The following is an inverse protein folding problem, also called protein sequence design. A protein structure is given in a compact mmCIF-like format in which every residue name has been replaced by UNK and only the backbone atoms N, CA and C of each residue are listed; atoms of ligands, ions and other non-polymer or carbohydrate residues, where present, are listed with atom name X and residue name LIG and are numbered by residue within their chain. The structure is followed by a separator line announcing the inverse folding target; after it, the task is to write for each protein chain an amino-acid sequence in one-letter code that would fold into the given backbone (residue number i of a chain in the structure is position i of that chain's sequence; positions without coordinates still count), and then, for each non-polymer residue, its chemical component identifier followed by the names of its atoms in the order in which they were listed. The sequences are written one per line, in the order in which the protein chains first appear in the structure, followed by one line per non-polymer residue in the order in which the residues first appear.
data_IF_095764737376
#
_entry.id   IF_095764737376
#
_cell.length_a   1.000
_cell.length_b   1.000
_cell.length_c   1.000
_cell.angle_alpha   90.00
_cell.angle_beta   90.00
_cell.angle_gamma   90.00
#
_symmetry.space_group_name_H-M   'P 1'
#
loop_
_entity.id
_entity.type
_entity.pdbx_description
1 polymer ?
#
# COMPACT_ATOMS: atom_id res chain seq x y z
N UNK A 1 20.19 19.26 12.94
CA UNK A 1 18.80 18.83 12.10
C UNK A 1 17.88 19.20 12.01
N UNK A 2 17.20 20.35 12.90
CA UNK A 2 16.03 20.61 12.96
C UNK A 2 15.83 21.97 12.05
N UNK A 3 17.13 22.71 12.07
CA UNK A 3 17.46 23.98 11.33
C UNK A 3 17.63 24.03 9.86
N UNK A 4 18.33 22.67 9.54
CA UNK A 4 18.56 22.15 8.25
C UNK A 4 17.01 21.91 8.15
N UNK A 5 16.04 21.10 8.39
CA UNK A 5 14.79 20.66 8.09
C UNK A 5 14.02 21.97 7.89
N UNK A 6 14.07 23.31 8.64
CA UNK A 6 13.32 24.42 8.80
C UNK A 6 13.86 25.05 7.23
N UNK A 7 14.92 25.38 6.93
CA UNK A 7 15.28 25.86 5.84
C UNK A 7 14.87 25.14 4.72
N UNK A 8 15.27 23.76 4.83
CA UNK A 8 14.39 23.35 3.86
C UNK A 8 13.12 23.68 3.07
N UNK A 9 12.41 23.36 4.08
CA UNK A 9 11.01 23.62 4.38
C UNK A 9 10.58 25.14 4.06
N UNK A 10 11.16 25.72 4.26
CA UNK A 10 11.07 27.08 3.62
C UNK A 10 11.27 27.89 2.55
N UNK A 11 12.43 26.81 1.41
CA UNK A 11 12.53 27.10 0.39
C UNK A 11 11.92 25.79 -1.00
N UNK A 12 11.37 25.38 0.13
CA UNK A 12 10.22 24.68 -0.88
C UNK A 12 9.02 25.36 -1.73
N UNK A 13 9.05 24.98 -2.59
CA UNK A 13 7.71 25.46 -4.14
C UNK A 13 6.76 25.70 -3.25
N UNK A 14 5.39 26.39 -3.54
CA UNK A 14 4.00 26.56 -3.05
C UNK A 14 3.36 25.06 -3.14
N UNK A 15 3.82 24.91 -4.33
CA UNK A 15 2.97 23.58 -5.36
C UNK A 15 3.53 22.36 -4.13
N UNK A 16 4.72 21.96 -3.84
CA UNK A 16 4.99 21.46 -3.20
C UNK A 16 4.38 21.04 -1.58
N UNK A 17 3.99 22.59 -1.19
CA UNK A 17 4.08 22.35 0.36
C UNK A 17 2.58 22.12 0.50
N UNK A 18 1.71 22.30 -1.00
CA UNK A 18 0.32 22.10 -0.87
C UNK A 18 -0.02 20.63 -1.10
N UNK A 19 0.51 20.11 -1.84
CA UNK A 19 0.50 18.56 -2.10
C UNK A 19 1.16 17.94 -0.70
N UNK A 20 2.15 18.45 -0.21
CA UNK A 20 2.44 17.44 0.99
C UNK A 20 1.38 17.39 1.96
N UNK A 21 0.84 18.36 2.43
CA UNK A 21 -0.35 18.40 3.27
C UNK A 21 -1.66 17.95 2.90
N UNK A 22 -1.97 17.75 1.60
CA UNK A 22 -3.68 17.14 1.16
C UNK A 22 -2.71 15.86 0.79
N UNK A 23 -1.78 15.42 0.38
CA UNK A 23 -1.63 13.93 0.54
C UNK A 23 -1.82 13.15 1.94
N UNK A 24 -0.40 14.23 2.89
CA UNK A 24 -0.71 13.56 4.30
C UNK A 24 -1.94 13.51 4.77
N UNK A 25 -3.04 14.68 4.57
CA UNK A 25 -4.08 14.54 5.47
C UNK A 25 -5.51 13.50 4.57
N UNK A 26 -4.89 12.98 3.19
CA UNK A 26 -5.28 11.77 2.57
C UNK A 26 -4.96 10.78 3.10
N UNK A 27 -3.66 10.22 3.18
CA UNK A 27 -3.11 9.27 4.18
C UNK A 27 -3.68 9.08 5.18
N UNK A 28 -3.88 10.21 6.20
CA UNK A 28 -4.57 10.12 7.51
C UNK A 28 -5.61 9.19 7.40
N UNK A 29 -6.43 10.23 6.53
CA UNK A 29 -8.10 9.50 6.30
C UNK A 29 -8.35 8.32 5.50
N UNK A 30 -7.57 7.66 4.64
CA UNK A 30 -7.19 6.37 4.83
C UNK A 30 -6.64 5.29 5.59
N UNK A 31 -5.86 5.67 6.61
CA UNK A 31 -5.53 4.79 7.82
C UNK A 31 -6.61 5.12 8.82
N UNK A 32 -7.50 6.14 8.97
CA UNK A 32 -9.01 5.51 9.75
C UNK A 32 -9.48 4.28 9.45
N UNK A 33 -10.08 3.90 8.65
CA UNK A 33 -10.45 2.69 7.57
C UNK A 33 -9.83 1.30 7.91
N UNK A 34 -8.66 1.58 7.23
CA UNK A 34 -7.80 0.37 6.76
C UNK A 34 -7.97 -0.81 7.53
N UNK A 35 -8.35 -0.83 8.79
CA UNK A 35 -8.39 -1.97 9.79
C UNK A 35 -9.46 -2.56 9.51
N UNK A 36 -10.47 -1.69 9.48
CA UNK A 36 -12.27 -1.63 9.64
C UNK A 36 -13.02 -2.26 8.60
N UNK A 37 -11.90 -1.90 7.01
CA UNK A 37 -12.74 -2.37 5.57
C UNK A 37 -13.59 -3.52 5.23
N UNK A 38 -12.50 -4.56 5.91
CA UNK A 38 -12.53 -6.24 5.87
C UNK A 38 -14.41 -6.42 7.23
N UNK A 39 -14.07 -6.07 8.54
CA UNK A 39 -14.69 -6.09 9.51
C UNK A 39 -16.02 -5.20 9.15
N UNK A 40 -16.36 -4.47 8.31
CA UNK A 40 -17.41 -3.75 7.71
C UNK A 40 -17.97 -4.16 6.63
N UNK A 41 -17.22 -4.63 5.97
CA UNK A 41 -17.76 -5.98 4.89
C UNK A 41 -18.38 -7.28 5.85
N UNK A 42 -17.62 -7.99 6.44
CA UNK A 42 -18.23 -9.06 7.29
C UNK A 42 -19.58 -8.58 8.37
N UNK A 43 -19.59 -7.52 8.69
CA UNK A 43 -20.51 -7.02 9.41
C UNK A 43 -21.83 -6.61 8.79
N UNK A 44 -21.95 -5.90 7.56
CA UNK A 44 -22.96 -5.80 6.72
C UNK A 44 -22.94 -7.03 6.24
N UNK A 45 -22.93 -8.53 6.16
CA UNK A 45 -23.29 -9.92 6.04
C UNK A 45 -22.12 -10.51 5.43
N UNK A 46 -21.25 -10.26 4.95
CA UNK A 46 -20.42 -10.93 3.76
C UNK A 46 -20.15 -11.90 4.75
N UNK A 47 -20.07 -13.13 3.69
CA UNK A 47 -19.18 -14.46 4.15
C UNK A 47 -17.58 -14.31 3.69
N UNK A 48 -16.81 -15.20 4.25
CA UNK A 48 -15.52 -15.06 3.65
C UNK A 48 -15.53 -15.90 2.31
N UNK A 49 -15.83 -16.14 1.93
CA UNK A 49 -15.77 -16.62 0.21
C UNK A 49 -16.24 -14.77 -0.48
N UNK A 50 -16.99 -14.17 -0.48
CA UNK A 50 -17.50 -13.22 -0.54
C UNK A 50 -17.05 -12.02 -0.29
N UNK A 51 -15.83 -12.17 0.95
CA UNK A 51 -15.02 -11.05 1.16
C UNK A 51 -13.59 -11.42 0.40
N UNK A 52 -13.15 -12.31 0.79
CA UNK A 52 -12.16 -12.53 -0.49
C UNK A 52 -12.26 -12.45 -2.12
N UNK A 53 -13.53 -12.59 -2.45
CA UNK A 53 -13.76 -12.23 -3.97
C UNK A 53 -13.98 -11.02 -4.04
N UNK A 54 -14.20 -9.81 -3.27
CA UNK A 54 -14.33 -8.48 -2.81
C UNK A 54 -12.76 -7.88 -3.06
N UNK A 55 -11.96 -8.56 -2.05
CA UNK A 55 -10.70 -8.07 -2.48
C UNK A 55 -10.14 -8.53 -4.16
N UNK A 56 -9.97 -9.78 -4.69
CA UNK A 56 -10.15 -10.46 -5.72
C UNK A 56 -10.51 -9.39 -6.76
N UNK A 57 -11.74 -8.71 -7.04
CA UNK A 57 -12.70 -7.72 -7.70
C UNK A 57 -11.74 -6.63 -7.73
N UNK A 58 -11.06 -5.66 -6.77
CA UNK A 58 -10.19 -4.94 -6.59
C UNK A 58 -9.14 -4.95 -7.08
N UNK A 59 -8.47 -6.19 -7.44
CA UNK A 59 -6.71 -6.62 -7.81
C UNK A 59 -6.73 -6.72 -9.22
N UNK A 60 -8.46 -7.15 -9.85
CA UNK A 60 -8.36 -7.04 -11.39
C UNK A 60 -9.03 -5.61 -12.15
N UNK A 61 -9.57 -4.80 -10.94
CA UNK A 61 -10.04 -3.22 -11.34
C UNK A 61 -8.22 -2.41 -11.21
N UNK A 62 -7.64 -2.84 -10.31
CA UNK A 62 -5.99 -2.07 -10.29
C UNK A 62 -5.35 -2.20 -11.20
N UNK A 63 -5.41 -3.94 -12.09
CA UNK A 63 -4.48 -4.52 -12.93
C UNK A 63 -4.87 -4.21 -14.57
N UNK A 64 -6.13 -3.29 -14.65
CA UNK A 64 -6.94 -2.98 -15.17
C UNK A 64 -6.52 -1.36 -15.80
N UNK A 65 -7.17 -0.70 -14.72
CA UNK A 65 -6.80 0.64 -15.07
C UNK A 65 -5.66 1.53 -14.65
N UNK A 66 -4.57 0.44 -14.47
CA UNK A 66 -2.84 0.79 -14.59
C UNK A 66 -2.41 1.28 -15.94
N UNK A 67 -2.82 1.25 -17.04
CA UNK A 67 -2.29 1.84 -18.31
C UNK A 67 -3.39 2.70 -18.76
N UNK A 68 -4.73 2.92 -18.70
CA UNK A 68 -5.69 3.63 -19.21
C UNK A 68 -5.07 5.33 -18.35
N UNK A 69 -4.71 5.31 -16.67
CA UNK A 69 -4.78 6.33 -16.21
C UNK A 69 -3.58 7.12 -16.55
N UNK A 70 -2.66 6.75 -16.87
CA UNK A 70 -1.41 6.97 -17.77
C UNK A 70 -1.62 8.64 -18.98
N UNK A 71 -2.96 7.55 -19.77
CA UNK A 71 -3.37 8.69 -20.74
C UNK A 71 -4.10 9.84 -20.49
N UNK A 72 -5.17 9.32 -19.20
CA UNK A 72 -5.50 10.88 -19.20
C UNK A 72 -5.09 11.40 -18.54
N UNK A 73 -4.14 11.07 -17.68
CA UNK A 73 -3.51 12.66 -17.20
C UNK A 73 -2.35 13.06 -18.29
N UNK A 74 -2.04 12.39 -19.05
CA UNK A 74 -1.75 12.97 -20.24
C UNK A 74 -2.46 13.97 -21.22
N UNK A 75 -4.07 13.56 -21.37
CA UNK A 75 -4.64 14.79 -21.77
C UNK A 75 -5.26 15.64 -20.58
N UNK A 76 -5.54 15.26 -19.47
CA UNK A 76 -6.32 16.28 -18.25
C UNK A 76 -5.73 16.97 -17.85
N UNK A 77 -4.32 17.06 -17.55
CA UNK A 77 -3.17 17.72 -16.62
C UNK A 77 -3.69 17.23 -15.13
N UNK A 78 -2.25 17.45 -14.43
CA UNK A 78 -2.14 16.71 -13.42
C UNK A 78 -3.22 16.78 -12.69
N UNK A 79 -3.69 18.52 -11.78
CA UNK A 79 -4.61 18.97 -11.63
C UNK A 79 -5.97 18.56 -11.33
N UNK A 80 -6.28 18.44 -12.43
CA UNK A 80 -7.53 18.16 -12.85
C UNK A 80 -7.49 16.73 -12.33
N UNK A 81 -6.89 15.91 -12.61
CA UNK A 81 -6.77 14.29 -12.37
C UNK A 81 -6.53 14.00 -10.77
N UNK A 82 -5.92 14.78 -10.02
CA UNK A 82 -6.20 14.75 -8.61
C UNK A 82 -7.26 15.32 -7.96
N UNK A 83 -7.87 16.30 -8.49
CA UNK A 83 -9.23 16.67 -7.97
C UNK A 83 -10.49 15.62 -8.23
N UNK A 84 -10.52 14.98 -9.45
CA UNK A 84 -11.12 13.52 -10.09
C UNK A 84 -10.74 12.53 -9.03
N UNK A 85 -9.37 12.21 -9.03
CA UNK A 85 -9.45 11.11 -8.34
C UNK A 85 -9.97 11.17 -6.62
N UNK A 86 -9.56 12.54 -6.38
CA UNK A 86 -10.10 12.81 -4.91
C UNK A 86 -12.06 13.13 -4.99
N UNK A 87 -12.59 13.45 -5.97
CA UNK A 87 -14.00 12.93 -5.85
C UNK A 87 -14.82 11.67 -6.28
N UNK A 88 -13.91 10.60 -6.74
CA UNK A 88 -13.89 9.35 -7.05
C UNK A 88 -13.75 8.96 -5.19
N UNK A 89 -12.68 9.23 -4.66
CA UNK A 89 -12.54 8.79 -3.22
C UNK A 89 -13.96 9.35 -1.81
N UNK A 90 -14.46 10.45 -2.39
CA UNK A 90 -15.46 11.01 -2.39
C UNK A 90 -17.07 10.24 -2.41
N UNK A 91 -16.82 9.68 -3.18
CA UNK A 91 -17.69 9.01 -3.44
C UNK A 91 -17.65 7.49 -2.88
N UNK A 92 -16.39 7.22 -3.04
CA UNK A 92 -15.87 5.63 -2.21
C UNK A 92 -16.45 5.66 -0.42
N UNK A 93 -16.15 7.03 -0.23
CA UNK A 93 -16.62 7.13 1.17
C UNK A 93 -18.45 7.37 1.75
N UNK A 94 -18.71 7.93 0.59
CA UNK A 94 -20.05 8.23 0.89
C UNK A 94 -20.93 6.54 0.37
N UNK A 95 -20.43 5.47 -0.53
CA UNK A 95 -20.68 4.75 -0.52
C UNK A 95 -20.47 3.77 0.34
N UNK A 96 -19.74 4.16 1.21
CA UNK A 96 -19.12 3.10 1.98
C UNK A 96 -20.22 3.34 3.33
N UNK A 97 -20.35 4.71 3.87
CA UNK A 97 -20.89 5.49 4.87
C UNK A 97 -22.48 5.12 4.67
N UNK A 98 -23.41 4.59 3.54
CA UNK A 98 -24.73 4.52 3.10
C UNK A 98 -25.18 3.59 2.65
N UNK A 99 -23.94 2.17 2.67
CA UNK A 99 -24.02 0.34 2.78
C UNK A 99 -25.38 0.35 3.23
N UNK A 100 -25.84 -0.61 2.54
CA UNK A 100 -27.13 -1.38 3.28
C UNK A 100 -26.88 -3.17 3.27
N UNK A 101 -25.64 -3.50 2.61
CA UNK A 101 -24.83 -4.82 2.26
C UNK A 101 -24.19 -4.85 1.94
N UNK A 102 -22.94 -5.83 2.00
CA UNK A 102 -21.68 -5.90 1.74
C UNK A 102 -21.79 -5.79 -0.16
N UNK A 103 -22.58 -6.70 -1.04
CA UNK A 103 -22.65 -6.12 -2.84
C UNK A 103 -22.24 -4.36 -3.21
N UNK A 104 -23.12 -3.81 -1.98
CA UNK A 104 -22.82 -2.36 -2.12
C UNK A 104 -21.18 -1.64 -2.30
N UNK A 105 -20.56 -2.65 -1.04
CA UNK A 105 -18.96 -2.11 -1.24
C UNK A 105 -18.42 -2.70 -2.58
N UNK A 106 -18.92 -3.58 -3.55
CA UNK A 106 -18.14 -3.84 -4.64
C UNK A 106 -17.85 -2.91 -5.62
N UNK A 107 -18.52 -1.83 -6.09
CA UNK A 107 -18.06 -0.62 -6.45
C UNK A 107 -17.16 0.18 -6.05
N UNK A 108 -18.00 0.22 -4.47
CA UNK A 108 -16.56 0.70 -3.87
C UNK A 108 -15.33 0.69 -4.18
N UNK A 109 -15.03 -0.41 -3.85
CA UNK A 109 -13.42 -1.08 -4.10
C UNK A 109 -12.93 -0.86 -5.40
N UNK A 110 -13.59 -1.21 -6.72
CA UNK A 110 -12.95 -1.21 -8.11
C UNK A 110 -12.79 0.55 -8.01
N UNK A 111 -13.52 1.55 -7.34
CA UNK A 111 -13.57 2.89 -7.50
C UNK A 111 -12.15 3.49 -6.77
N UNK A 112 -12.20 2.96 -5.95
CA UNK A 112 -10.74 2.98 -4.67
C UNK A 112 -9.74 2.76 -5.39
N UNK A 113 -9.69 1.40 -6.13
CA UNK A 113 -8.16 1.13 -6.96
C UNK A 113 -7.87 2.18 -7.82
N UNK A 114 -8.93 3.10 -8.83
CA UNK A 114 -8.90 4.24 -9.89
C UNK A 114 -8.47 5.60 -8.82
N UNK A 115 -9.30 5.45 -8.05
CA UNK A 115 -8.23 6.89 -6.93
C UNK A 115 -6.96 6.72 -6.88
N UNK A 116 -6.36 5.25 -5.87
CA UNK A 116 -5.01 5.11 -5.76
C UNK A 116 -3.94 5.36 -7.40
N UNK A 117 -4.69 5.11 -8.19
CA UNK A 117 -3.91 4.84 -9.81
C UNK A 117 -3.72 6.76 -10.25
N UNK A 118 -4.81 7.21 -9.63
CA UNK A 118 -5.11 9.03 -9.88
C UNK A 118 -3.98 9.50 -8.85
N UNK A 119 -4.06 9.60 -8.11
CA UNK A 119 -3.64 10.27 -6.75
C UNK A 119 -2.05 10.13 -6.56
N UNK A 120 -1.64 8.60 -6.06
CA UNK A 120 -0.14 8.90 -6.15
C UNK A 120 1.23 8.96 -6.74
N UNK A 121 0.88 8.46 -8.60
CA UNK A 121 1.62 8.79 -9.03
C UNK A 121 1.84 10.26 -9.32
N UNK A 122 0.74 10.89 -9.59
CA UNK A 122 0.42 12.64 -9.69
C UNK A 122 0.89 13.39 -8.72
N UNK A 123 0.90 13.22 -7.92
CA UNK A 123 1.81 13.57 -6.79
C UNK A 123 3.36 13.43 -6.53
N UNK A 124 4.03 12.07 -7.17
CA UNK A 124 5.13 11.90 -7.39
C UNK A 124 5.31 12.90 -8.55
N UNK A 125 4.76 13.56 -9.56
CA UNK A 125 5.06 14.10 -10.64
C UNK A 125 5.21 15.16 -9.99
N UNK A 126 4.38 15.82 -9.30
CA UNK A 126 4.41 17.18 -8.95
C UNK A 126 5.48 17.38 -8.01
N UNK A 127 6.37 16.15 -7.12
CA UNK A 127 7.34 16.27 -6.50
C UNK A 127 8.56 16.71 -7.22
N UNK A 128 8.56 15.79 -8.27
CA UNK A 128 10.02 16.02 -8.88
C UNK A 128 10.01 16.99 -9.74
N UNK A 129 8.58 17.36 -10.58
CA UNK A 129 8.90 18.77 -11.15
C UNK A 129 9.16 20.27 -10.06
N UNK A 130 8.97 19.81 -8.83
CA UNK A 130 9.18 21.16 -8.35
C UNK A 130 10.35 21.17 -7.03
N UNK A 131 11.03 19.88 -7.05
CA UNK A 131 12.23 19.99 -6.25
C UNK A 131 13.65 19.81 -7.70
N UNK A 132 14.35 20.36 -7.71
CA UNK A 132 15.82 20.34 -8.07
C UNK A 132 16.22 18.82 -7.94
N UNK A 133 17.26 18.36 -9.45
CA UNK A 133 17.35 16.85 -8.77
C UNK A 133 18.33 16.62 -8.30
N UNK A 134 19.08 17.35 -7.27
CA UNK A 134 20.52 16.87 -6.25
C UNK A 134 19.13 16.53 -4.94
N UNK A 135 18.11 17.35 -4.76
CA UNK A 135 17.21 17.36 -3.36
C UNK A 135 16.18 16.96 -3.67
N UNK A 136 15.75 15.63 -4.82
CA UNK A 136 14.40 14.51 -5.22
C UNK A 136 14.81 13.98 -4.38
N UNK A 137 15.48 13.29 -3.48
CA UNK A 137 15.70 11.98 -3.07
C UNK A 137 15.16 12.58 -1.44
N UNK A 138 16.30 13.73 -0.99
CA UNK A 138 15.46 14.37 0.28
C UNK A 138 13.73 14.95 0.57
N UNK A 139 13.63 15.65 -0.47
CA UNK A 139 12.38 15.73 -0.57
C UNK A 139 11.10 14.77 -0.81
N UNK A 140 11.36 13.33 -1.38
CA UNK A 140 10.88 12.40 -1.56
C UNK A 140 10.39 12.03 0.12
N UNK A 141 12.17 11.36 0.88
CA UNK A 141 12.34 10.98 2.33
C UNK A 141 11.45 12.00 3.07
N UNK A 142 11.84 13.60 2.74
CA UNK A 142 10.74 14.62 3.70
C UNK A 142 9.43 14.23 3.80
N UNK A 143 8.70 14.18 2.61
CA UNK A 143 7.38 13.95 2.73
C UNK A 143 7.07 12.83 3.01
N UNK A 144 7.60 11.43 2.75
CA UNK A 144 6.69 10.07 3.74
C UNK A 144 7.35 10.53 5.11
N UNK A 145 8.73 11.01 5.83
CA UNK A 145 8.00 11.41 7.33
C UNK A 145 7.17 12.10 7.74
N UNK A 146 6.99 13.03 7.04
CA UNK A 146 5.83 14.08 7.14
C UNK A 146 4.44 13.59 7.57
N UNK A 147 4.01 12.66 6.12
CA UNK A 147 2.83 11.96 6.19
C UNK A 147 3.07 10.75 7.00
N UNK A 148 3.97 10.60 7.71
CA UNK A 148 4.31 8.57 8.68
C UNK A 148 3.70 9.80 9.81
N UNK A 149 3.24 10.32 10.40
CA UNK A 149 3.20 11.48 11.82
C UNK A 149 1.88 11.33 11.86
N UNK A 150 0.76 12.62 10.86
CA UNK A 150 -0.74 11.90 11.23
C UNK A 150 -1.00 10.46 11.23
N UNK A 151 -0.48 9.62 9.72
CA UNK A 151 -1.07 8.00 9.76
C UNK A 151 -0.82 7.25 10.97
N UNK A 152 0.08 7.55 11.87
CA UNK A 152 0.75 6.45 12.71
C UNK A 152 -0.52 7.09 14.09
N UNK A 153 -1.33 8.10 14.28
CA UNK A 153 -2.54 8.11 14.98
C UNK A 153 -3.70 7.48 14.90
N UNK A 154 -4.18 7.61 13.46
CA UNK A 154 -4.85 6.93 12.59
C UNK A 154 -5.92 5.95 13.26
N UNK A 155 -5.14 4.75 13.07
CA UNK A 155 -5.66 3.74 13.91
C UNK A 155 -6.31 4.10 15.45
N UNK A 156 -5.60 4.89 16.41
CA UNK A 156 -6.24 5.18 17.41
C UNK A 156 -7.27 5.85 17.26
N UNK A 157 -7.25 6.91 16.88
CA UNK A 157 -8.70 8.11 16.76
C UNK A 157 -9.57 7.10 16.04
N UNK A 158 -9.32 5.82 15.16
CA UNK A 158 -10.37 4.92 14.33
C UNK A 158 -10.93 4.17 15.76
N UNK A 159 -9.96 3.57 16.52
CA UNK A 159 -10.40 3.23 17.24
C UNK A 159 -11.30 3.48 18.36
N UNK A 160 -11.53 4.89 19.15
CA UNK A 160 -12.11 6.00 20.01
C UNK A 160 -13.46 6.08 19.36
N UNK A 161 -13.21 6.39 18.09
CA UNK A 161 -14.68 6.34 16.98
C UNK A 161 -15.35 4.88 17.27
N UNK A 162 -15.25 4.14 17.05
CA UNK A 162 -15.52 2.79 16.98
C UNK A 162 -16.08 2.47 17.63
N UNK A 163 -15.08 2.52 19.11
CA UNK A 163 -15.94 2.13 20.16
C UNK A 163 -17.09 3.49 20.95
N UNK A 164 -16.80 4.79 20.51
CA UNK A 164 -18.21 5.48 21.17
C UNK A 164 -19.60 5.13 20.54
N UNK A 165 -19.15 4.62 19.08
CA UNK A 165 -20.61 4.12 18.18
C UNK A 165 -20.78 2.93 18.14
N UNK A 166 -20.16 2.50 19.02
CA UNK A 166 -20.73 0.75 19.74
C UNK A 166 -19.92 -0.50 19.26
N UNK A 167 -18.89 -0.49 19.15
CA UNK A 167 -18.11 -0.94 18.70
C UNK A 167 -17.44 -1.44 17.50
N UNK A 168 -17.32 -3.06 17.13
CA UNK A 168 -16.76 -3.45 15.88
C UNK A 168 -18.31 -3.87 15.03
N UNK A 169 -19.05 -3.28 14.84
CA UNK A 169 -20.50 -3.15 14.34
C UNK A 169 -20.79 -2.18 13.25
N UNK A 170 -21.90 -2.30 12.41
CA UNK A 170 -22.19 -1.65 11.53
C UNK A 170 -22.44 -0.04 11.68
N UNK A 171 -22.98 -0.29 13.03
CA UNK A 171 -23.59 1.33 13.39
C UNK A 171 -22.00 1.98 13.99
N UNK A 172 -21.17 1.04 14.70
CA UNK A 172 -20.06 1.82 15.06
C UNK A 172 -19.09 2.12 14.37
N UNK A 173 -18.67 1.19 12.97
CA UNK A 173 -17.65 1.86 11.82
C UNK A 173 -18.31 2.46 10.73
N UNK A 174 -19.30 2.52 10.45
CA UNK A 174 -19.79 3.39 9.59
C UNK A 174 -19.52 5.31 9.76
N UNK A 175 -19.43 5.94 11.01
CA UNK A 175 -18.96 7.37 11.26
C UNK A 175 -17.87 6.84 10.60
N UNK A 176 -16.47 6.32 10.36
CA UNK A 176 -15.59 6.60 10.28
C UNK A 176 -15.62 7.36 8.65
N UNK A 177 -16.61 6.37 7.84
CA UNK A 177 -16.41 6.94 6.49
C UNK A 177 -17.35 8.20 6.31
N UNK A 178 -17.96 8.77 7.29
CA UNK A 178 -18.49 10.11 7.14
C UNK A 178 -17.32 10.98 7.54
N UNK A 179 -16.67 10.82 8.37
CA UNK A 179 -15.17 11.48 8.81
C UNK A 179 -14.70 11.60 8.23
N UNK A 180 -14.37 10.75 6.67
CA UNK A 180 -13.87 10.34 5.51
C UNK A 180 -13.86 11.23 4.23
N UNK A 181 -15.71 11.13 3.99
CA UNK A 181 -16.27 11.88 3.51
C UNK A 181 -15.90 13.31 3.47
N UNK A 182 -16.26 13.78 4.61
CA UNK A 182 -16.30 15.77 5.09
C UNK A 182 -14.60 15.71 5.23
N UNK A 183 -13.56 14.93 5.35
CA UNK A 183 -12.22 15.39 5.36
C UNK A 183 -12.13 15.36 3.55
N UNK A 184 -12.37 14.29 3.23
CA UNK A 184 -12.00 14.23 1.27
C UNK A 184 -12.27 15.98 0.88
N UNK A 185 -13.51 15.97 1.42
CA UNK A 185 -14.13 16.99 0.95
C UNK A 185 -13.32 18.69 1.30
N UNK A 186 -12.94 18.21 2.17
CA UNK A 186 -11.85 19.77 2.91
C UNK A 186 -10.95 19.79 2.20
N UNK A 187 -9.70 18.47 1.69
CA UNK A 187 -8.99 18.44 0.88
C UNK A 187 -8.94 18.52 -0.41
N UNK A 188 -10.04 18.52 -1.49
CA UNK A 188 -10.47 18.65 -2.42
C UNK A 188 -10.58 20.86 -2.48
N UNK A 189 -11.35 21.16 -1.41
CA UNK A 189 -11.63 22.58 -1.57
C UNK A 189 -10.27 23.18 -1.03
N UNK A 190 -9.44 23.15 -0.20
CA UNK A 190 -7.92 23.11 0.02
C UNK A 190 -7.03 22.70 -1.29
N UNK A 191 -6.90 22.08 -2.22
CA UNK A 191 -6.60 21.53 -3.43
C UNK A 191 -7.05 22.92 -4.54
N UNK A 192 -8.22 22.86 -5.10
CA UNK A 192 -8.78 23.70 -5.59
C UNK A 192 -8.88 24.73 -5.44
N UNK A 193 -8.81 25.38 -4.28
CA UNK A 193 -7.82 27.19 -3.70
C UNK A 193 -6.46 27.77 -4.12
N UNK A 194 -5.81 26.41 -3.21
CA UNK A 194 -4.18 26.51 -3.03
C UNK A 194 -3.17 26.03 -4.02
N UNK A 195 -3.85 24.83 -5.21
CA UNK A 195 -3.26 24.63 -6.04
C UNK A 195 -3.17 25.26 -7.64
N UNK A 196 -2.34 26.29 -8.18
CA UNK A 196 -2.63 26.77 -9.59
C UNK A 196 -2.27 25.49 -10.48
N UNK A 197 -3.76 25.92 -11.43
CA UNK A 197 -3.08 25.34 -12.51
C UNK A 197 -1.72 25.41 -13.56
N UNK A 198 -0.92 24.50 -14.12
CA UNK A 198 0.45 24.78 -14.71
C UNK A 198 0.58 23.52 -15.38
N UNK A 199 0.40 24.22 -17.12
CA UNK A 199 1.04 23.22 -18.20
C UNK A 199 2.07 22.20 -17.39
N UNK A 200 2.32 20.89 -17.27
CA UNK A 200 2.96 20.06 -17.26
C UNK A 200 4.10 19.99 -17.81
N UNK A 201 5.50 20.70 -18.00
CA UNK A 201 6.25 20.13 -19.28
C UNK A 201 6.91 19.08 -19.32
N UNK A 202 6.68 17.75 -18.15
CA UNK A 202 7.05 16.26 -18.49
C UNK A 202 6.13 15.82 -19.35
N UNK A 203 5.24 15.84 -19.53
CA UNK A 203 3.80 15.33 -20.45
C UNK A 203 4.46 15.72 -21.62
N UNK A 204 4.86 17.21 -21.97
CA UNK A 204 4.72 17.28 -23.13
C UNK A 204 5.70 16.48 -23.84
N UNK A 205 7.29 15.98 -22.98
CA UNK A 205 8.13 15.23 -23.93
C UNK A 205 8.26 14.34 -24.00
N UNK A 206 7.19 13.63 -23.11
CA UNK A 206 6.82 12.02 -22.98
C UNK A 206 5.65 11.61 -24.16
N UNK A 207 5.06 12.43 -24.72
CA UNK A 207 4.34 12.27 -25.98
C UNK A 207 4.78 11.64 -27.10
N UNK A 208 6.17 12.12 -27.39
CA UNK A 208 6.84 12.06 -28.59
C UNK A 208 7.35 10.76 -28.40
N UNK A 209 7.71 10.01 -27.51
CA UNK A 209 8.60 8.96 -27.53
C UNK A 209 7.95 7.28 -27.01
N UNK A 210 6.55 7.49 -26.59
CA UNK A 210 6.24 5.96 -26.86
C UNK A 210 5.43 5.51 -28.14
N UNK A 211 6.38 5.13 -28.77
CA UNK A 211 6.38 3.89 -29.46
C UNK A 211 4.93 3.34 -29.27
N UNK A 212 4.08 3.07 -30.19
CA UNK A 212 3.11 2.12 -29.89
C UNK A 212 3.25 0.55 -30.37
N UNK A 213 4.58 0.07 -29.80
CA UNK A 213 4.64 -1.04 -29.23
C UNK A 213 3.60 -1.65 -28.53
N UNK A 214 2.95 -3.08 -28.95
CA UNK A 214 2.10 -3.65 -28.54
C UNK A 214 2.47 -4.04 -26.86
N UNK A 215 1.60 -3.68 -25.79
CA UNK A 215 2.11 -4.24 -24.40
C UNK A 215 2.58 -5.78 -24.57
N UNK A 216 1.86 -6.74 -25.42
CA UNK A 216 1.95 -7.99 -25.68
C UNK A 216 3.56 -8.22 -26.02
N UNK A 217 4.13 -7.10 -26.68
CA UNK A 217 5.59 -7.13 -27.68
C UNK A 217 6.76 -6.59 -26.62
N UNK A 218 6.26 -5.93 -25.70
CA UNK A 218 6.98 -5.66 -24.58
C UNK A 218 6.68 -6.64 -23.42
N UNK A 219 5.64 -7.05 -23.48
CA UNK A 219 5.85 -8.22 -22.81
C UNK A 219 6.30 -9.47 -23.22
N UNK A 220 6.68 -9.52 -23.92
CA UNK A 220 7.70 -10.82 -25.07
C UNK A 220 8.86 -10.35 -25.04
N UNK A 221 9.42 -9.38 -25.25
CA UNK A 221 10.30 -8.82 -24.99
C UNK A 221 10.72 -8.60 -23.07
N UNK A 222 10.18 -8.58 -22.20
CA UNK A 222 10.88 -9.05 -20.86
C UNK A 222 11.05 -10.77 -20.19
N UNK A 223 10.36 -11.82 -21.32
CA UNK A 223 10.54 -12.78 -21.01
C UNK A 223 11.60 -13.20 -21.85
N UNK A 224 11.92 -12.54 -23.45
CA UNK A 224 12.90 -13.16 -23.99
C UNK A 224 14.60 -12.52 -23.08
N UNK A 225 14.18 -11.56 -22.07
CA UNK A 225 15.52 -10.64 -21.86
C UNK A 225 16.17 -11.94 -20.54
N UNK A 226 17.44 -11.39 -20.07
CA UNK A 226 18.22 -12.21 -18.72
C UNK A 226 17.61 -12.88 -17.92
N UNK A 227 18.08 -14.01 -17.68
CA UNK A 227 16.99 -15.05 -17.22
C UNK A 227 16.60 -14.55 -15.80
N UNK A 228 17.35 -13.45 -15.23
CA UNK A 228 17.03 -13.23 -13.60
C UNK A 228 15.52 -12.12 -14.23
N UNK A 229 15.41 -11.61 -15.16
CA UNK A 229 14.16 -11.18 -15.29
C UNK A 229 12.87 -11.81 -14.86
N UNK A 230 12.88 -13.49 -15.71
CA UNK A 230 11.85 -14.47 -15.20
C UNK A 230 11.81 -14.35 -13.59
N UNK A 231 12.93 -14.56 -13.20
CA UNK A 231 12.80 -14.81 -11.80
C UNK A 231 12.12 -13.80 -11.42
N UNK A 232 12.27 -12.62 -11.12
CA UNK A 232 11.59 -11.35 -10.44
C UNK A 232 10.02 -11.31 -11.21
N UNK A 233 9.39 -11.64 -12.10
CA UNK A 233 8.35 -11.65 -12.22
C UNK A 233 7.51 -12.84 -11.66
N UNK A 234 8.33 -14.10 -11.96
CA UNK A 234 7.51 -15.25 -10.83
C UNK A 234 7.54 -14.56 -9.22
N UNK A 235 8.62 -13.83 -8.99
CA UNK A 235 8.56 -13.42 -7.18
C UNK A 235 7.66 -12.49 -7.11
N UNK A 236 7.49 -11.46 -7.52
CA UNK A 236 6.50 -10.55 -7.82
C UNK A 236 5.10 -10.94 -7.30
N UNK A 237 5.23 -12.08 -8.46
CA UNK A 237 3.50 -12.80 -8.43
C UNK A 237 3.47 -13.52 -7.59
N UNK A 238 4.20 -14.58 -6.79
CA UNK A 238 4.08 -14.76 -5.94
C UNK A 238 3.85 -13.79 -4.49
N UNK A 239 4.38 -12.98 -4.46
CA UNK A 239 4.69 -11.74 -2.88
C UNK A 239 3.40 -11.06 -3.64
N UNK A 240 2.58 -11.27 -4.71
CA UNK A 240 0.94 -10.41 -4.88
C UNK A 240 0.44 -11.78 -4.25
N UNK A 241 0.63 -12.97 -4.31
CA UNK A 241 -0.68 -13.67 -4.36
C UNK A 241 -0.46 -14.20 -2.85
N UNK A 242 0.91 -14.22 -2.05
CA UNK A 242 1.19 -14.26 -0.19
C UNK A 242 0.21 -12.64 -0.22
N UNK A 243 0.78 -11.81 -0.15
CA UNK A 243 0.12 -10.90 0.60
C UNK A 243 -1.38 -10.67 0.40
N UNK A 244 -2.09 -11.75 -0.91
CA UNK A 244 -3.38 -11.26 -1.02
C UNK A 244 -4.43 -12.70 -0.58
N UNK A 245 -3.69 -13.55 0.06
CA UNK A 245 -4.21 -14.80 0.70
C UNK A 245 -4.73 -14.73 1.98
N UNK A 246 -3.95 -13.80 2.62
CA UNK A 246 -4.10 -13.99 4.34
C UNK A 246 -4.72 -12.25 4.68
N UNK A 247 -4.19 -11.66 4.14
CA UNK A 247 -4.48 -10.06 4.84
C UNK A 247 -6.03 -9.28 5.13
N UNK A 248 -7.12 -10.30 3.90
CA UNK A 248 -8.58 -9.73 4.21
C UNK A 248 -8.86 -10.70 5.58
N UNK A 249 -8.51 -11.50 5.66
CA UNK A 249 -8.59 -12.12 7.18
C UNK A 249 -7.80 -12.01 8.44
N UNK A 250 -7.06 -11.40 8.18
CA UNK A 250 -5.94 -11.23 9.88
C UNK A 250 -6.68 -9.93 10.40
N UNK A 251 -7.30 -9.54 10.32
CA UNK A 251 -8.83 -8.10 11.13
C UNK A 251 -9.09 -9.29 11.88
N UNK A 252 -10.54 -10.29 10.87
CA UNK A 252 -11.18 -11.36 11.52
C UNK A 252 -10.27 -12.13 12.35
N UNK A 253 -9.24 -12.73 12.39
CA UNK A 253 -8.85 -13.70 13.02
C UNK A 253 -8.84 -12.66 14.55
N UNK A 254 -8.04 -11.65 14.41
CA UNK A 254 -7.65 -10.44 15.68
C UNK A 254 -9.26 -10.62 16.81
N UNK A 255 -10.55 -9.94 15.84
CA UNK A 255 -11.57 -10.22 16.18
C UNK A 255 -12.25 -10.92 16.78
N UNK A 256 -13.03 -12.13 15.75
CA UNK A 256 -13.69 -13.21 16.15
C UNK A 256 -13.00 -14.08 16.48
N UNK A 257 -11.62 -14.23 16.88
CA UNK A 257 -10.82 -16.10 17.27
C UNK A 257 -10.29 -15.16 18.06
N UNK A 258 -9.57 -13.73 18.50
CA UNK A 258 -8.82 -13.25 19.60
C UNK A 258 -9.40 -12.62 20.60
N UNK A 259 -10.38 -12.22 20.32
CA UNK A 259 -11.68 -11.24 21.47
C UNK A 259 -11.24 -9.83 21.32
N UNK A 260 -10.39 -9.40 19.70
CA UNK A 260 -9.55 -7.86 20.07
C UNK A 260 -10.96 -6.75 19.70
N UNK A 261 -10.96 -6.13 21.07
CA UNK A 261 -11.57 -4.73 20.87
C UNK A 261 -11.08 -3.79 19.88
N UNK A 262 -11.74 -2.55 19.93
CA UNK A 262 -11.76 -1.71 18.88
C UNK A 262 -10.19 -0.77 19.36
N UNK A 263 -10.02 -0.58 20.86
CA UNK A 263 -9.12 -0.17 21.23
C UNK A 263 -7.67 -0.86 21.03
N UNK A 264 -7.88 -2.19 21.59
CA UNK A 264 -6.57 -3.12 21.05
C UNK A 264 -5.90 -3.15 19.59
N UNK A 265 -7.23 -3.08 18.62
CA UNK A 265 -6.76 -2.96 17.11
C UNK A 265 -6.34 -1.46 17.03
N UNK A 266 -6.31 -0.41 17.37
CA UNK A 266 -5.75 1.16 17.37
C UNK A 266 -4.49 0.58 18.02
N UNK A 267 -4.29 0.11 19.36
CA UNK A 267 -2.88 0.07 19.78
C UNK A 267 -1.92 -0.90 18.85
N UNK A 268 -2.35 -1.83 18.36
CA UNK A 268 -1.56 -2.87 17.27
C UNK A 268 -0.64 -1.61 16.33
N UNK A 269 -2.12 -1.22 15.33
CA UNK A 269 -1.65 -0.36 14.15
C UNK A 269 -1.03 1.18 14.73
N UNK A 270 -1.29 1.41 15.80
CA UNK A 270 -0.23 2.88 16.06
C UNK A 270 1.15 2.50 16.61
N UNK A 271 1.43 1.10 17.14
CA UNK A 271 2.27 0.63 17.84
C UNK A 271 3.33 -0.33 16.32
N UNK A 272 2.64 -0.85 15.56
CA UNK A 272 3.24 -1.17 14.10
C UNK A 272 3.72 -0.03 13.20
N UNK A 273 3.04 0.90 13.30
CA UNK A 273 3.40 2.09 12.58
C UNK A 273 4.04 2.83 12.65
N UNK A 274 4.21 2.86 14.25
CA UNK A 274 5.54 3.96 14.94
C UNK A 274 6.92 2.80 14.94
N UNK A 275 6.90 1.73 15.08
CA UNK A 275 8.04 0.56 14.15
C UNK A 275 8.67 0.45 13.54
N UNK A 276 7.37 0.90 12.48
CA UNK A 276 8.04 0.80 11.13
C UNK A 276 8.98 1.93 10.62
N UNK A 277 8.05 2.85 11.12
CA UNK A 277 8.74 4.34 10.99
C UNK A 277 9.99 4.91 11.72
N UNK A 278 10.14 4.45 12.68
CA UNK A 278 11.41 4.38 13.61
C UNK A 278 12.51 3.49 12.73
N UNK A 279 12.30 2.39 11.94
CA UNK A 279 12.92 1.29 11.42
C UNK A 279 13.40 1.66 10.41
N UNK A 280 12.61 2.17 9.71
CA UNK A 280 12.98 2.54 8.07
C UNK A 280 14.24 2.77 7.75
N UNK A 281 14.71 3.63 8.74
CA UNK A 281 16.11 4.85 8.25
C UNK A 281 17.29 3.71 8.36
N UNK A 282 17.46 2.93 9.90
CA UNK A 282 18.52 2.29 10.46
C UNK A 282 18.19 0.71 9.21
N UNK A 283 17.09 0.27 9.17
CA UNK A 283 17.09 -0.90 7.94
C UNK A 283 17.67 -0.38 6.58
N UNK A 284 17.25 0.79 6.09
CA UNK A 284 17.74 1.05 4.91
C UNK A 284 19.58 1.69 5.09
N UNK A 285 20.00 1.63 6.01
CA UNK A 285 21.18 1.90 6.36
C UNK A 285 22.18 0.63 6.59
N UNK A 286 20.93 -0.10 6.88
CA UNK A 286 21.78 -1.85 7.23
C UNK A 286 21.94 -2.34 5.59
N UNK A 287 21.11 -1.79 5.16
CA UNK A 287 20.89 -2.70 3.44
C UNK A 287 21.75 -2.11 2.61
N UNK A 288 22.10 -0.74 2.69
CA UNK A 288 23.34 -0.06 2.26
C UNK A 288 24.71 -1.02 2.49
N UNK A 289 24.88 -1.52 3.68
CA UNK A 289 26.10 -1.70 4.58
C UNK A 289 26.18 -3.22 4.26
N UNK A 290 25.14 -3.99 4.42
CA UNK A 290 25.27 -5.58 4.56
C UNK A 290 24.51 -5.95 3.32
N UNK A 291 24.21 -5.20 2.36
CA UNK A 291 23.61 -5.99 1.14
C UNK A 291 22.53 -6.13 1.19
N UNK A 292 21.55 -5.62 -0.09
CA UNK A 292 20.21 -5.55 0.51
C UNK A 292 19.36 -7.22 0.67
N UNK A 293 20.01 -8.37 -0.26
CA UNK A 293 19.74 -9.50 0.20
C UNK A 293 20.00 -10.26 1.74
N UNK A 294 21.12 -9.67 2.02
CA UNK A 294 21.16 -9.94 3.69
C UNK A 294 20.50 -9.29 4.78
N UNK A 295 20.22 -7.91 4.57
CA UNK A 295 18.85 -7.27 5.08
C UNK A 295 17.96 -7.56 5.17
N UNK A 296 17.05 -7.97 4.11
CA UNK A 296 15.57 -8.62 3.82
C UNK A 296 15.49 -10.12 4.60
N UNK A 297 16.50 -10.95 4.65
CA UNK A 297 16.30 -11.80 5.20
C UNK A 297 16.93 -11.70 6.37
N UNK A 298 17.28 -10.66 7.29
CA UNK A 298 17.42 -10.45 8.32
C UNK A 298 16.46 -10.12 9.50
N UNK A 299 15.72 -9.44 8.37
CA UNK A 299 14.24 -8.62 8.84
C UNK A 299 13.07 -9.40 8.42
N UNK A 300 12.94 -10.30 7.28
CA UNK A 300 11.73 -11.03 7.30
C UNK A 300 11.35 -11.91 8.65
N UNK A 301 12.36 -12.53 9.22
CA UNK A 301 11.93 -13.13 10.08
C UNK A 301 11.13 -13.10 11.71
N UNK A 302 11.33 -11.43 11.39
CA UNK A 302 10.29 -10.62 12.50
C UNK A 302 8.69 -11.40 11.88
N UNK A 303 8.52 -10.70 10.89
CA UNK A 303 7.04 -11.07 10.59
C UNK A 303 6.36 -12.40 10.47
N UNK A 304 7.65 -13.51 10.11
CA UNK A 304 7.05 -14.86 10.89
C UNK A 304 6.76 -15.13 12.37
N UNK A 305 7.56 -14.58 13.12
CA UNK A 305 7.52 -14.48 14.29
C UNK A 305 6.02 -13.92 14.87
N UNK A 306 5.98 -12.65 14.44
CA UNK A 306 4.29 -11.84 14.63
C UNK A 306 3.57 -13.23 13.73
N UNK A 307 3.45 -13.59 12.82
CA UNK A 307 2.61 -14.45 12.45
C UNK A 307 2.16 -15.49 13.25
N UNK A 308 3.28 -16.71 13.90
CA UNK A 308 3.14 -17.48 14.64
C UNK A 308 2.56 -17.33 15.61
N UNK A 309 2.90 -15.83 16.35
CA UNK A 309 2.29 -15.43 17.43
C UNK A 309 0.76 -15.12 17.04
N UNK A 310 0.55 -14.41 16.11
CA UNK A 310 -1.16 -13.96 15.70
C UNK A 310 -1.94 -15.12 16.20
N UNK A 311 -1.10 -16.76 15.82
CA UNK A 311 -1.84 -17.72 15.85
C UNK A 311 -2.03 -18.78 17.10
N UNK A 312 -0.91 -18.23 17.58
CA UNK A 312 -0.47 -18.74 19.01
C UNK A 312 -0.68 -17.88 20.26
N UNK A 313 -1.27 -17.03 20.24
CA UNK A 313 -1.38 -15.51 20.84
C UNK A 313 -2.85 -16.70 21.90
N UNK A 314 -2.38 -16.64 23.14
CA UNK A 314 -3.25 -17.11 24.74
C UNK A 314 -4.25 -16.21 24.44
N UNK A 315 -3.72 -14.76 24.70
CA UNK A 315 -5.08 -13.84 25.18
C UNK A 315 -4.65 -12.82 23.71
N UNK A 316 -5.92 -11.94 23.89
CA UNK A 316 -5.79 -10.71 22.98
C UNK A 316 -4.70 -9.53 23.24
N UNK A 317 -3.99 -9.48 24.56
CA UNK A 317 -2.99 -8.56 24.85
C UNK A 317 -1.55 -8.90 23.96
N UNK A 318 -1.76 -10.07 23.77
CA UNK A 318 -0.29 -10.67 22.89
C UNK A 318 -0.24 -10.14 21.65
N UNK A 319 -1.75 -9.95 21.49
CA UNK A 319 -1.53 -9.19 19.53
C UNK A 319 -0.63 -8.12 19.94
N UNK A 320 -0.54 -6.95 20.42
CA UNK A 320 0.76 -6.11 20.92
C UNK A 320 1.84 -5.83 20.42
N UNK A 321 2.34 -7.13 20.77
CA UNK A 321 3.47 -8.09 20.53
C UNK A 321 3.39 -8.26 19.34
N UNK A 322 2.21 -8.76 18.56
CA UNK A 322 2.20 -8.92 17.10
C UNK A 322 2.26 -7.77 16.02
N UNK A 323 1.58 -6.34 16.92
CA UNK A 323 2.07 -4.95 16.22
C UNK A 323 3.80 -4.53 16.19
N UNK A 324 4.29 -5.05 17.32
CA UNK A 324 5.55 -4.72 16.92
C UNK A 324 6.58 -5.50 15.90
N UNK A 325 5.88 -6.68 15.90
CA UNK A 325 6.91 -7.75 15.39
C UNK A 325 6.66 -7.62 13.66
N UNK A 326 4.80 -7.24 13.61
CA UNK A 326 4.45 -7.33 12.05
C UNK A 326 4.17 -8.47 11.95
N UNK A 327 2.92 -8.61 10.74
CA UNK A 327 2.30 -10.04 10.14
C UNK A 327 3.03 -10.48 8.71
N UNK A 328 3.40 -11.47 8.72
CA UNK A 328 3.58 -11.92 7.35
C UNK A 328 2.13 -11.45 6.29
N UNK A 329 2.77 -11.60 4.91
CA UNK A 329 1.25 -10.92 4.17
C UNK A 329 0.37 -9.35 4.34
N UNK A 330 1.10 -8.73 5.94
CA UNK A 330 0.28 -7.64 5.74
C UNK A 330 0.93 -5.97 5.97
N UNK A 331 1.19 -5.49 5.06
CA UNK A 331 1.91 -4.18 5.31
C UNK A 331 1.35 -2.92 5.87
N UNK A 332 -0.22 -3.30 5.81
CA UNK A 332 -0.92 -1.82 6.50
C UNK A 332 -0.70 -2.09 7.69
N UNK A 333 -0.80 -2.76 9.07
CA UNK A 333 -0.18 -3.20 10.61
C UNK A 333 1.20 -2.07 10.93
N UNK A 334 2.06 -2.15 9.95
CA UNK A 334 3.64 -1.76 10.04
C UNK A 334 4.10 -3.10 10.67
N UNK A 335 4.91 -2.69 11.78
CA UNK A 335 6.19 -3.48 12.69
C UNK A 335 7.32 -3.39 12.23
N UNK A 336 8.07 -4.32 13.06
CA UNK A 336 9.44 -5.10 12.49
C UNK A 336 9.84 -5.69 11.23
N UNK A 337 8.82 -6.51 10.64
CA UNK A 337 9.06 -7.23 9.33
C UNK A 337 8.72 -6.25 8.30
N UNK A 338 7.74 -6.06 8.55
CA UNK A 338 7.32 -4.94 7.59
C UNK A 338 8.66 -4.18 6.81
N UNK A 339 9.48 -4.09 7.67
CA UNK A 339 10.56 -2.89 7.39
C UNK A 339 11.54 -3.61 5.90
N UNK A 340 11.42 -5.57 6.12
CA UNK A 340 12.21 -6.04 5.54
C UNK A 340 11.58 -5.63 3.81
N UNK A 341 10.74 -5.14 3.83
CA UNK A 341 10.02 -5.00 1.90
C UNK A 341 10.54 -3.77 1.44
N UNK A 342 10.86 -3.03 2.27
CA UNK A 342 12.15 -1.95 1.36
C UNK A 342 13.56 -2.23 0.22
N UNK A 343 14.27 -3.02 1.41
CA UNK A 343 15.49 -3.86 0.96
C UNK A 343 15.15 -4.72 -0.29
N UNK A 344 13.84 -5.24 -0.14
CA UNK A 344 13.35 -6.61 -1.28
C UNK A 344 13.03 -5.13 -2.43
N UNK A 345 12.48 -4.14 -2.14
CA UNK A 345 11.46 -3.56 -3.60
C UNK A 345 13.12 -2.83 -4.36
N UNK A 346 13.75 -2.38 -3.13
CA UNK A 346 14.97 -1.85 -3.80
C UNK A 346 15.90 -2.44 -5.09
N UNK A 347 16.20 -4.03 -4.46
CA UNK A 347 16.44 -4.84 -5.66
C UNK A 347 15.60 -5.05 -6.78
N UNK A 348 14.13 -5.12 -6.32
CA UNK A 348 13.62 -5.58 -8.07
C UNK A 348 13.63 -4.22 -8.75
N UNK A 349 13.97 -2.77 -8.07
CA UNK A 349 14.13 -1.55 -9.24
C UNK A 349 15.16 -1.46 -9.52
N UNK A 350 16.14 -1.52 -8.88
CA UNK A 350 17.91 -1.57 -9.39
C UNK A 350 18.13 -3.20 -10.28
N UNK A 351 17.30 -4.03 -10.38
CA UNK A 351 17.33 -4.94 -11.22
C UNK A 351 16.87 -5.19 -12.86
N UNK A 352 15.90 -4.03 -12.75
CA UNK A 352 15.32 -3.01 -13.76
C UNK A 352 16.50 -2.40 -14.77
N UNK A 353 16.35 -2.09 -16.13
CA UNK A 353 16.80 -1.78 -16.77
C UNK A 353 16.79 -0.02 -16.90
N UNK A 354 18.22 0.62 -16.65
CA UNK A 354 17.43 2.01 -16.42
C UNK A 354 16.53 2.53 -17.59
N UNK A 355 16.61 2.21 -18.74
CA UNK A 355 15.70 2.82 -19.82
C UNK A 355 14.70 2.40 -19.86
N UNK A 356 14.18 1.00 -18.90
CA UNK A 356 12.97 0.61 -19.52
C UNK A 356 12.24 0.85 -17.73
N UNK A 357 12.73 1.48 -16.80
CA UNK A 357 11.99 1.57 -15.80
C UNK A 357 10.50 1.78 -15.70
N UNK A 358 10.22 2.34 -16.82
CA UNK A 358 8.53 2.86 -16.89
C UNK A 358 8.08 2.02 -16.92
N UNK A 359 8.21 1.16 -18.30
CA UNK A 359 7.98 -0.61 -18.63
C UNK A 359 7.44 -1.46 -17.90
N UNK A 360 8.86 -1.32 -16.48
CA UNK A 360 8.72 -2.28 -15.61
C UNK A 360 7.68 -1.55 -14.20
N UNK A 361 7.59 -1.11 -14.22
CA UNK A 361 6.24 0.06 -12.97
C UNK A 361 4.98 -0.44 -13.86
N UNK A 362 5.13 -0.62 -15.06
CA UNK A 362 3.80 -0.94 -15.53
C UNK A 362 3.10 -2.46 -15.34
N UNK A 363 4.44 -3.24 -15.67
CA UNK A 363 4.60 -4.83 -15.41
C UNK A 363 4.01 -5.08 -13.74
N UNK A 364 4.49 -4.08 -12.95
CA UNK A 364 4.05 -4.60 -11.73
C UNK A 364 2.51 -4.31 -11.25
N UNK A 365 1.76 -4.02 -11.79
CA UNK A 365 0.21 -3.70 -12.16
C UNK A 365 -0.10 -5.41 -12.59
N UNK A 366 0.26 -5.99 -13.97
CA UNK A 366 0.25 -7.01 -14.44
C UNK A 366 -0.02 -8.25 -12.93
N UNK A 367 1.21 -8.20 -12.53
CA UNK A 367 1.18 -8.86 -11.52
C UNK A 367 0.39 -9.32 -9.80
N UNK A 368 -0.17 -8.13 -9.94
CA UNK A 368 -1.53 -8.46 -9.19
C UNK A 368 -2.59 -9.24 -9.66
N UNK A 369 -2.70 -9.66 -10.77
CA UNK A 369 -4.12 -10.41 -11.26
C UNK A 369 -3.54 -11.78 -10.51
N UNK A 370 -2.50 -12.25 -9.89
CA UNK A 370 -2.32 -13.16 -9.22
C UNK A 370 -2.79 -12.88 -7.82
N UNK A 371 -3.56 -11.91 -7.81
CA UNK A 371 -3.60 -11.35 -6.15
C UNK A 371 -5.78 -12.05 -6.40
N UNK A 372 -5.75 -11.87 -7.35
CA UNK A 372 -7.62 -12.15 -7.73
C UNK A 372 -8.02 -13.75 -6.96
N UNK A 373 -7.43 -14.59 -7.35
CA UNK A 373 -7.29 -16.29 -7.17
C UNK A 373 -6.70 -16.77 -5.49
N UNK A 374 -5.84 -15.80 -4.79
CA UNK A 374 -5.10 -15.79 -3.74
C UNK A 374 -6.17 -15.52 -2.79
N UNK A 375 -7.26 -14.41 -2.93
CA UNK A 375 -7.98 -13.71 -1.63
C UNK A 375 -9.06 -14.72 -1.91
N UNK A 376 -9.55 -14.97 -3.20
CA UNK A 376 -11.06 -15.99 -3.13
C UNK A 376 -10.24 -17.51 -3.12
N UNK A 377 -9.05 -18.11 -2.99
CA UNK A 377 -8.41 -19.51 -1.94
C UNK A 377 -8.54 -18.80 -0.54
N UNK A 378 -8.29 -17.98 0.01
CA UNK A 378 -8.29 -18.19 1.04
C UNK A 378 -9.42 -17.39 1.83
N UNK A 379 -10.42 -17.34 1.24
CA UNK A 379 -11.84 -17.15 1.88
C UNK A 379 -12.49 -18.75 1.53
N UNK A 380 -12.24 -19.68 0.56
CA UNK A 380 -12.67 -21.08 0.67
C UNK A 380 -11.98 -21.36 1.95
N UNK A 381 -10.97 -21.84 2.07
CA UNK A 381 -9.59 -22.33 3.25
C UNK A 381 -10.54 -21.23 4.51
N UNK A 382 -10.64 -20.52 4.59
CA UNK A 382 -11.23 -19.77 5.56
C UNK A 382 -12.36 -20.80 6.26
N UNK A 383 -13.60 -20.19 5.57
CA UNK A 383 -14.66 -21.15 5.26
C UNK A 383 -15.02 -22.62 5.90
N UNK A 384 -13.68 -23.50 4.80
CA UNK A 384 -13.65 -24.78 5.07
C UNK A 384 -13.34 -24.71 6.61
N UNK A 385 -13.04 -23.92 7.86
CA UNK A 385 -12.12 -24.37 8.77
C UNK A 385 -10.93 -23.84 9.04
N UNK A 386 -10.07 -23.81 7.79
CA UNK A 386 -8.32 -23.87 7.50
C UNK A 386 -7.82 -22.27 7.71
N UNK A 387 -8.14 -22.04 8.68
CA UNK A 387 -7.82 -20.36 9.15
C UNK A 387 -6.47 -19.93 9.48
N UNK A 388 -6.21 -21.12 10.29
CA UNK A 388 -4.58 -21.04 10.68
C UNK A 388 -3.84 -21.30 9.37
N UNK A 389 -4.08 -22.15 8.38
CA UNK A 389 -3.58 -22.26 7.01
C UNK A 389 -3.33 -20.94 6.38
N UNK A 390 -4.92 -20.51 6.34
CA UNK A 390 -4.13 -19.20 5.23
C UNK A 390 -3.64 -18.59 6.37
N UNK A 391 -3.67 -17.98 7.81
CA UNK A 391 -3.01 -17.34 7.93
C UNK A 391 -1.27 -17.71 8.26
N UNK A 392 -0.71 -18.98 8.33
CA UNK A 392 0.87 -19.43 7.78
C UNK A 392 1.02 -19.25 6.55
N UNK A 393 0.09 -19.22 5.35
CA UNK A 393 0.62 -19.55 4.34
C UNK A 393 1.52 -18.66 3.93
N UNK A 394 1.41 -17.18 3.90
CA UNK A 394 2.41 -16.16 3.32
C UNK A 394 3.91 -16.43 3.86
N UNK A 395 3.69 -16.72 5.26
CA UNK A 395 5.38 -18.06 5.48
C UNK A 395 5.72 -18.81 4.62
N UNK A 396 5.01 -19.66 4.85
CA UNK A 396 5.47 -21.19 3.77
C UNK A 396 5.90 -20.37 2.47
N UNK A 397 5.06 -19.75 1.88
CA UNK A 397 5.12 -19.24 0.44
C UNK A 397 6.78 -18.44 0.46
N UNK A 398 6.76 -17.50 1.24
CA UNK A 398 7.93 -16.52 1.70
C UNK A 398 9.31 -17.01 1.99
N UNK A 399 9.18 -18.34 2.77
CA UNK A 399 10.16 -19.27 3.09
C UNK A 399 10.68 -20.45 2.34
N UNK A 400 9.53 -20.90 1.51
CA UNK A 400 9.74 -22.52 1.22
C UNK A 400 10.50 -21.82 -0.51
N UNK A 401 9.56 -20.94 -0.81
CA UNK A 401 9.43 -20.24 -2.35
C UNK A 401 10.33 -19.39 -2.77
N UNK A 402 10.02 -18.12 -1.97
CA UNK A 402 10.74 -16.94 -2.63
C UNK A 402 11.81 -16.74 -1.99
N UNK A 403 12.01 -16.92 -1.13
CA UNK A 403 14.14 -17.15 -0.30
C UNK A 403 14.74 -18.00 -1.30
N UNK A 404 14.49 -19.06 -1.33
CA UNK A 404 15.27 -20.15 -2.45
C UNK A 404 15.37 -19.47 -3.81
N UNK A 405 14.28 -19.02 -4.32
CA UNK A 405 14.29 -18.28 -5.46
C UNK A 405 15.16 -16.82 -5.48
N UNK A 406 15.16 -16.25 -4.74
CA UNK A 406 15.36 -14.94 -4.60
C UNK A 406 17.26 -15.01 -4.45
N UNK A 407 17.59 -16.15 -3.39
CA UNK A 407 19.03 -16.55 -3.33
C UNK A 407 19.24 -17.20 -4.34
N UNK A 408 19.10 -17.39 -5.71
CA UNK A 408 19.74 -17.90 -7.01
C UNK A 408 19.91 -16.38 -7.93
N UNK A 409 18.99 -15.19 -6.87
CA UNK A 409 19.77 -14.26 -8.36
C UNK A 409 20.77 -13.65 -7.23
N UNK A 410 21.90 -12.93 -8.52
CA UNK A 410 22.87 -12.05 -7.52
C UNK A 410 22.85 -10.89 -6.88
N UNK A 411 23.54 -10.65 -5.77
CA UNK A 411 23.47 -9.40 -4.87
C UNK A 411 23.54 -8.32 -6.17
N UNK A 412 22.82 -7.15 -5.73
CA UNK A 412 22.91 -5.82 -6.34
C UNK A 412 23.76 -5.28 -6.12
N UNK A 413 24.38 -5.10 -4.86
CA UNK A 413 25.31 -4.29 -4.65
C UNK A 413 26.46 -4.99 -4.84
N UNK A 414 26.89 -3.70 -5.73
CA UNK A 414 28.27 -4.03 -6.40
C UNK A 414 28.05 -3.97 -7.98
N UNK A 415 26.84 -3.41 -8.61
CA UNK A 415 26.77 -3.94 -10.17
C UNK A 415 26.55 -2.34 -10.45
N UNK A 416 26.67 -1.35 -9.99
CA UNK A 416 26.63 0.18 -9.43
C UNK A 416 28.12 0.85 -10.05
N UNK A 417 28.91 0.48 -11.03
CA UNK A 417 29.73 1.34 -11.37
C UNK A 417 29.46 1.38 -12.82
N UNK A 418 29.34 1.92 -13.68
CA UNK A 418 29.42 2.71 -15.00
C UNK A 418 30.07 2.10 -15.85
#
# INVERSE_FOLDING_TARGET
MLNVVSKFFKNLDKRFKVMLIAVGLYNWILGLSSQYDQLYAVALGANPVELGSMVGLGGVANSMISAPAGWLIDKYGVKRMIIFGLILAATVSGIYGFAVGWWVLIPAIILAQVCMRMIFPLTDIIFVETTKLKQRAMAMGFSRMIWAIPTTFAPMIAAIIVERFGGINVQGIRPLYYVQLVSIVFVIFFIVLLLKPQQTRLVANRSSSVSRTSLIEDFRELFKGEKWHKHWAIIMSLQAFMMNIAAPFIPLWMVSVKGANPYLLGIIGTVGTVMSALLQIPAGRLADRIGRKKAFLLLCPFSYLGTILLILAPSSEFLIAVGILGVAGLMTTGGIGSVSFTPFITMFWEAAPADKRGRWYGFTGLFNIFAVPASIIGGFMWQAGLMELVLISPVVIQALIIIPMLSMIPDTLGKSKP
#
